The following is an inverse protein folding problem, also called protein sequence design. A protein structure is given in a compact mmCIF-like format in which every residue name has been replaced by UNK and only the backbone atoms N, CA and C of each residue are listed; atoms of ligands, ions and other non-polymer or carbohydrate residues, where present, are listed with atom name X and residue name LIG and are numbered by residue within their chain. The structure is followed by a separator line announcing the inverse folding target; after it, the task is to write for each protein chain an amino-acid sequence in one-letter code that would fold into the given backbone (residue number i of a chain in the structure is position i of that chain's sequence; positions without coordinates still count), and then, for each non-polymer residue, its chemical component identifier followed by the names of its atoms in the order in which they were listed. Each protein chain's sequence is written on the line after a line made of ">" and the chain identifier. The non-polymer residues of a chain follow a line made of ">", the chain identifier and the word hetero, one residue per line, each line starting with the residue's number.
data_IF_986701212583
#
_entry.id   IF_986701212583
#
_cell.length_a   1.000
_cell.length_b   1.000
_cell.length_c   1.000
_cell.angle_alpha   90.00
_cell.angle_beta   90.00
_cell.angle_gamma   90.00
#
_symmetry.space_group_name_H-M   'P 1'
#
loop_
_entity.id
_entity.type
_entity.pdbx_description
1 polymer ?
#
# COMPACT_ATOMS: atom_id res chain seq x y z
N UNK A 1 19.77 3.74 -8.71
CA UNK A 1 18.70 3.62 -8.93
C UNK A 1 17.79 3.94 -7.11
N UNK A 2 16.83 4.57 -7.60
CA UNK A 2 16.08 4.87 -6.75
C UNK A 2 15.37 3.58 -5.77
N UNK A 3 15.65 3.63 -4.45
CA UNK A 3 15.30 2.20 -3.90
C UNK A 3 13.55 2.15 -3.88
N UNK A 4 13.17 3.06 -4.41
CA UNK A 4 11.62 2.95 -4.30
C UNK A 4 11.13 2.50 -5.83
N UNK A 5 11.75 2.28 -6.53
CA UNK A 5 10.69 1.73 -8.25
C UNK A 5 10.98 0.10 -8.23
N UNK A 6 10.41 -0.46 -7.78
CA UNK A 6 10.22 -2.31 -7.79
C UNK A 6 8.85 -2.29 -8.72
N UNK A 7 8.99 -3.47 -8.84
CA UNK A 7 8.10 -4.50 -9.78
C UNK A 7 6.81 -5.09 -8.55
N UNK A 8 5.88 -4.54 -8.69
CA UNK A 8 4.65 -5.66 -8.06
C UNK A 8 4.34 -7.06 -8.12
N UNK A 9 4.90 -8.06 -7.30
CA UNK A 9 4.31 -9.25 -7.59
C UNK A 9 3.31 -9.47 -6.92
N UNK A 10 2.45 -10.45 -6.85
CA UNK A 10 1.38 -10.64 -5.93
C UNK A 10 0.97 -12.08 -6.61
N UNK A 11 1.05 -13.27 -5.82
CA UNK A 11 0.67 -14.55 -5.91
C UNK A 11 1.25 -14.94 -7.07
N UNK A 12 2.49 -14.87 -7.20
CA UNK A 12 2.77 -14.76 -8.75
C UNK A 12 2.80 -14.43 -9.88
N UNK A 13 2.03 -13.13 -9.93
CA UNK A 13 2.08 -12.11 -10.94
C UNK A 13 1.91 -11.02 -10.95
N UNK A 14 2.60 -10.51 -12.05
CA UNK A 14 2.79 -8.77 -11.98
C UNK A 14 1.87 -8.02 -12.24
N UNK A 15 1.80 -6.95 -11.34
CA UNK A 15 0.60 -6.30 -11.55
C UNK A 15 1.12 -4.75 -12.22
N UNK A 16 0.53 -4.24 -12.85
CA UNK A 16 0.48 -3.37 -13.59
C UNK A 16 -0.28 -2.58 -13.56
N UNK A 17 -0.44 -1.18 -13.23
CA UNK A 17 -1.23 0.05 -12.69
C UNK A 17 -2.41 -0.34 -13.50
N UNK A 18 -3.72 -0.36 -12.99
CA UNK A 18 -5.42 -0.41 -13.35
C UNK A 18 -5.50 0.73 -14.10
N UNK A 19 -4.88 1.61 -13.89
CA UNK A 19 -5.32 3.11 -14.62
C UNK A 19 -4.48 4.00 -15.33
N UNK A 20 -2.84 3.30 -15.54
CA UNK A 20 -2.22 3.55 -16.80
C UNK A 20 -1.17 2.78 -17.33
N UNK A 21 -1.07 1.72 -16.74
CA UNK A 21 -0.55 0.82 -17.34
C UNK A 21 1.04 0.34 -16.80
N UNK A 22 1.19 1.29 -16.11
CA UNK A 22 2.85 1.14 -15.50
C UNK A 22 3.09 0.27 -14.37
N UNK A 23 4.49 -0.41 -14.42
CA UNK A 23 5.01 -1.42 -13.66
C UNK A 23 5.52 -1.42 -12.59
N UNK A 24 5.89 0.05 -11.96
CA UNK A 24 7.07 0.42 -10.86
C UNK A 24 5.91 1.21 -9.81
N UNK A 25 6.44 0.99 -8.82
CA UNK A 25 5.49 1.46 -7.38
C UNK A 25 6.75 1.56 -6.14
N UNK A 26 6.57 2.79 -5.84
CA UNK A 26 7.15 2.76 -4.28
C UNK A 26 5.79 2.55 -3.33
N UNK A 27 6.62 2.15 -1.96
CA UNK A 27 5.48 1.11 -1.03
C UNK A 27 5.62 2.27 -0.19
N UNK A 28 4.30 2.21 0.86
CA UNK A 28 4.25 2.83 2.26
C UNK A 28 3.02 2.16 2.79
N UNK A 29 2.93 2.34 4.30
CA UNK A 29 1.88 1.72 5.39
C UNK A 29 1.41 2.65 5.64
N UNK A 30 -0.25 2.28 5.73
CA UNK A 30 -1.33 3.50 6.08
C UNK A 30 -2.29 2.56 7.45
N UNK A 31 -2.15 3.25 8.71
CA UNK A 31 -2.79 2.80 9.38
C UNK A 31 -4.44 3.12 9.73
N UNK A 32 -4.96 2.03 9.96
CA UNK A 32 -6.33 1.59 9.12
C UNK A 32 -7.04 1.57 10.93
N UNK A 33 -7.16 3.04 11.66
CA UNK A 33 -7.82 3.55 12.65
C UNK A 33 -9.19 3.71 12.68
N UNK A 34 -10.24 3.18 13.75
CA UNK A 34 -11.41 3.69 13.38
C UNK A 34 -11.61 5.16 14.53
N UNK A 35 -11.99 5.97 14.22
CA UNK A 35 -11.60 7.46 14.83
C UNK A 35 -11.98 7.13 16.51
N UNK A 36 -12.51 6.27 16.89
CA UNK A 36 -13.17 6.01 18.49
C UNK A 36 -11.76 5.16 19.27
N UNK A 37 -11.02 4.16 18.28
CA UNK A 37 -9.98 3.22 18.58
C UNK A 37 -8.66 4.27 19.32
N UNK A 38 -8.67 5.65 18.79
CA UNK A 38 -7.03 6.59 19.54
C UNK A 38 -7.84 7.20 20.43
N UNK A 39 -8.88 7.00 20.70
CA UNK A 39 -9.03 7.92 21.62
C UNK A 39 -9.43 6.71 23.11
N UNK A 40 -8.89 5.58 23.04
CA UNK A 40 -9.15 4.52 24.31
C UNK A 40 -7.94 3.86 24.04
N UNK A 41 -6.64 4.48 23.65
CA UNK A 41 -5.37 3.96 24.11
C UNK A 41 -4.99 2.62 23.27
N UNK A 42 -5.52 1.93 22.30
CA UNK A 42 -5.61 0.53 21.82
C UNK A 42 -4.66 0.89 20.60
N UNK A 43 -3.85 1.68 20.30
CA UNK A 43 -2.95 1.76 18.84
C UNK A 43 -2.02 0.13 18.84
N UNK A 44 -2.40 -0.54 19.94
CA UNK A 44 -1.20 -2.10 19.21
C UNK A 44 -2.57 -2.68 18.88
N UNK A 45 -3.58 -2.43 18.80
CA UNK A 45 -4.94 -3.39 17.65
C UNK A 45 -5.02 -3.00 16.33
N UNK A 46 -4.08 -1.99 16.01
CA UNK A 46 -4.48 -1.17 15.02
C UNK A 46 -4.05 -1.72 13.73
N UNK A 47 -4.75 -2.62 12.90
CA UNK A 47 -4.61 -3.29 11.56
C UNK A 47 -3.53 -2.09 10.37
N UNK A 48 -2.58 -2.29 9.75
CA UNK A 48 -1.57 -1.23 9.02
C UNK A 48 -2.11 -2.24 7.49
N UNK A 49 -2.40 -1.18 6.59
CA UNK A 49 -2.64 -1.57 5.29
C UNK A 49 -1.26 -1.27 4.62
N UNK A 50 -0.85 -2.37 3.96
CA UNK A 50 0.47 -1.98 3.31
C UNK A 50 -0.39 -1.41 1.89
N UNK A 51 0.50 -0.21 1.42
CA UNK A 51 -0.03 0.62 0.18
C UNK A 51 1.05 0.74 -0.75
N UNK A 52 0.82 0.23 -2.25
CA UNK A 52 1.78 0.26 -3.09
C UNK A 52 1.70 1.34 -4.19
N UNK A 53 2.10 2.53 -4.30
CA UNK A 53 1.54 3.74 -5.04
C UNK A 53 2.18 3.76 -6.60
N UNK A 54 2.05 4.00 -7.77
CA UNK A 54 2.20 4.02 -8.70
C UNK A 54 3.22 4.85 -9.26
N UNK A 55 4.05 4.88 -9.66
CA UNK A 55 5.49 5.81 -9.92
C UNK A 55 4.59 6.92 -10.93
N UNK A 56 4.15 7.09 -11.80
CA UNK A 56 3.36 7.83 -12.99
C UNK A 56 2.31 8.04 -13.11
N UNK A 57 1.57 7.44 -12.31
CA UNK A 57 0.33 8.39 -11.72
C UNK A 57 -0.24 8.43 -10.32
N UNK A 58 0.29 8.43 -9.38
CA UNK A 58 -0.09 8.18 -8.04
C UNK A 58 -0.88 7.02 -7.53
N UNK A 59 -1.69 6.07 -8.42
CA UNK A 59 -2.50 5.42 -8.04
C UNK A 59 -2.04 4.42 -7.06
N UNK A 60 -3.08 4.46 -5.70
CA UNK A 60 -2.66 3.81 -4.53
C UNK A 60 -3.38 2.27 -4.68
N UNK A 61 -2.54 1.01 -4.80
CA UNK A 61 -3.31 -0.26 -4.21
C UNK A 61 -3.02 -0.55 -2.74
N UNK A 62 -4.31 -1.04 -2.39
CA UNK A 62 -4.18 -1.39 -0.59
C UNK A 62 -4.36 -3.05 -0.56
N UNK A 63 -3.18 -3.57 0.41
CA UNK A 63 -3.05 -4.59 0.78
C UNK A 63 -3.22 -4.47 2.00
N UNK A 64 -4.70 -5.08 2.62
CA UNK A 64 -4.82 -5.57 3.74
C UNK A 64 -3.78 -6.95 4.40
N UNK A 65 -3.42 -7.02 5.27
CA UNK A 65 -2.41 -8.04 5.84
C UNK A 65 -3.74 -9.10 6.27
N UNK A 66 -3.38 -10.67 5.43
CA UNK A 66 -4.39 -11.20 5.94
C UNK A 66 -4.07 -12.22 7.48
#
# INVERSE_FOLDING_TARGET
>A
MNKDEEKLVVEGKEILCPICGHDKYWTRETLMNTAGASFLGFDWANKAATNYVCHQCGYVLWFLGK
#
